data_IF_645934603027
#
_entry.id   IF_645934603027
#
_cell.length_a   1.000
_cell.length_b   1.000
_cell.length_c   1.000
_cell.angle_alpha   90.00
_cell.angle_beta   90.00
_cell.angle_gamma   90.00
#
_symmetry.space_group_name_H-M   'P 1'
#
loop_
_entity.id
_entity.type
_entity.pdbx_description
1 polymer ?
#
# COMPACT_ATOMS: atom_id res chain seq x y z
N UNK A 1 -67.17 -9.40 -18.79
CA UNK A 1 -65.54 -10.31 -18.72
C UNK A 1 -64.68 -9.49 -18.54
N UNK A 2 -63.77 -8.75 -17.69
CA UNK A 2 -62.74 -7.79 -17.43
C UNK A 2 -61.57 -8.57 -16.94
N UNK A 3 -60.77 -9.38 -17.58
CA UNK A 3 -59.55 -9.81 -17.28
C UNK A 3 -58.74 -9.07 -16.75
N UNK A 4 -58.09 -8.04 -15.84
CA UNK A 4 -57.15 -7.72 -15.17
C UNK A 4 -55.65 -8.29 -15.34
N UNK A 5 -54.66 -7.76 -16.17
CA UNK A 5 -53.54 -8.22 -16.31
C UNK A 5 -52.29 -7.58 -14.82
N UNK A 6 -52.37 -8.34 -13.95
CA UNK A 6 -51.45 -8.05 -12.80
C UNK A 6 -50.05 -8.28 -13.29
N UNK A 7 -49.53 -7.14 -13.66
CA UNK A 7 -47.73 -6.77 -14.12
C UNK A 7 -47.05 -7.06 -13.01
N UNK A 8 -46.19 -7.88 -12.93
CA UNK A 8 -45.02 -8.08 -12.07
C UNK A 8 -44.10 -7.14 -11.52
N UNK A 9 -43.79 -6.19 -10.70
CA UNK A 9 -42.50 -5.92 -11.00
C UNK A 9 -41.97 -6.69 -10.17
N UNK A 10 -40.54 -7.40 -11.32
CA UNK A 10 -39.24 -7.92 -10.86
C UNK A 10 -38.66 -6.62 -9.54
N UNK A 11 -38.56 -6.77 -8.96
CA UNK A 11 -37.48 -5.50 -8.43
C UNK A 11 -35.81 -6.49 -8.35
N UNK A 12 -35.22 -5.70 -9.01
CA UNK A 12 -34.08 -6.12 -9.15
C UNK A 12 -33.50 -5.47 -8.55
N UNK A 13 -32.42 -6.19 -6.82
CA UNK A 13 -32.02 -5.76 -5.80
C UNK A 13 -30.51 -5.09 -6.37
N UNK A 14 -30.56 -3.74 -6.54
CA UNK A 14 -29.07 -3.28 -6.93
C UNK A 14 -28.39 -3.69 -5.54
N UNK A 15 -27.08 -4.52 -5.68
CA UNK A 15 -26.28 -4.80 -4.43
C UNK A 15 -26.37 -3.09 -3.86
N UNK A 16 -26.60 -3.17 -2.64
CA UNK A 16 -26.26 -1.88 -1.86
C UNK A 16 -24.50 -1.72 -1.38
N UNK A 17 -24.19 -0.74 -2.26
CA UNK A 17 -22.84 -0.49 -2.23
C UNK A 17 -23.01 -0.66 -0.66
N UNK A 18 -21.80 -1.63 -0.48
CA UNK A 18 -21.24 -2.05 1.62
C UNK A 18 -21.01 -0.60 1.98
N UNK A 19 -21.74 -0.68 3.15
CA UNK A 19 -21.85 0.28 4.14
C UNK A 19 -20.53 0.71 4.49
N UNK A 20 -19.88 1.93 4.21
CA UNK A 20 -18.00 1.88 5.10
C UNK A 20 -18.07 1.01 6.11
N UNK A 21 -17.09 0.64 6.11
CA UNK A 21 -16.68 0.21 7.69
C UNK A 21 -15.41 1.19 8.12
N UNK A 22 -15.57 1.64 9.58
CA UNK A 22 -14.60 2.08 10.38
C UNK A 22 -13.31 1.55 11.09
N UNK A 23 -12.14 1.58 10.57
CA UNK A 23 -11.02 0.76 11.68
C UNK A 23 -11.18 1.19 12.86
N UNK A 24 -11.45 0.18 14.02
CA UNK A 24 -11.14 0.34 15.49
C UNK A 24 -10.11 1.17 15.85
N UNK A 25 -10.29 2.45 16.22
CA UNK A 25 -9.05 3.30 16.69
C UNK A 25 -7.76 4.00 15.70
N UNK A 26 -8.64 3.79 14.53
CA UNK A 26 -7.69 4.44 13.52
C UNK A 26 -8.56 5.44 12.72
N UNK A 27 -7.56 5.99 12.06
CA UNK A 27 -8.02 7.02 11.02
C UNK A 27 -8.67 6.27 9.79
N UNK A 28 -9.09 5.21 9.70
CA UNK A 28 -9.07 4.81 8.74
C UNK A 28 -10.74 4.36 8.22
N UNK A 29 -10.99 4.40 7.16
CA UNK A 29 -12.60 3.12 6.60
C UNK A 29 -12.21 2.55 5.45
N UNK A 30 -12.83 1.41 5.30
CA UNK A 30 -12.77 0.67 4.46
C UNK A 30 -14.21 0.50 3.60
N UNK A 31 -14.52 0.42 1.94
CA UNK A 31 -15.61 0.85 1.70
C UNK A 31 -15.23 0.10 0.30
N UNK A 32 -17.19 -0.88 -0.24
CA UNK A 32 -16.81 -1.35 -0.97
C UNK A 32 -16.12 -3.26 -0.80
N UNK A 33 -15.60 -3.17 0.25
CA UNK A 33 -15.08 -4.64 0.64
C UNK A 33 -15.75 -5.04 1.62
N UNK A 34 -15.51 -7.06 1.57
CA UNK A 34 -16.37 -7.47 2.09
C UNK A 34 -16.48 -7.13 3.74
N UNK A 35 -17.19 -7.91 5.17
CA UNK A 35 -16.41 -7.75 6.41
C UNK A 35 -15.11 -8.26 6.75
N UNK A 36 -14.93 -9.87 6.25
CA UNK A 36 -13.86 -10.01 6.53
C UNK A 36 -12.42 -9.24 5.93
N UNK A 37 -12.42 -8.98 4.62
CA UNK A 37 -11.08 -8.41 3.52
C UNK A 37 -11.31 -7.03 4.58
N UNK A 38 -12.43 -6.27 5.00
CA UNK A 38 -12.73 -5.10 5.77
C UNK A 38 -11.59 -4.96 7.03
N UNK A 39 -11.74 -6.16 7.67
CA UNK A 39 -10.86 -6.38 8.95
C UNK A 39 -9.48 -6.84 8.72
N UNK A 40 -9.48 -7.80 7.91
CA UNK A 40 -7.85 -7.55 7.58
C UNK A 40 -7.36 -6.24 7.09
N UNK A 41 -7.68 -5.21 6.26
CA UNK A 41 -7.03 -4.32 5.81
C UNK A 41 -7.07 -3.43 6.88
N UNK A 42 -8.12 -2.96 7.74
CA UNK A 42 -7.85 -2.42 8.85
C UNK A 42 -6.73 -3.05 10.09
N UNK A 43 -6.45 -4.79 10.19
CA UNK A 43 -5.52 -4.81 10.72
C UNK A 43 -4.16 -4.23 10.35
N UNK A 44 -4.17 -4.67 8.89
CA UNK A 44 -2.87 -4.06 8.35
C UNK A 44 -2.61 -2.38 8.59
N UNK A 45 -3.60 -1.92 8.36
CA UNK A 45 -3.55 -0.43 8.42
C UNK A 45 -2.82 0.13 9.93
N UNK A 46 -3.51 -0.78 11.07
CA UNK A 46 -3.29 -0.23 11.82
C UNK A 46 -1.65 -0.43 12.22
N UNK A 47 -1.09 -1.47 12.49
CA UNK A 47 0.17 -1.96 12.20
C UNK A 47 1.33 -1.07 11.20
N UNK A 48 0.86 -0.32 10.51
CA UNK A 48 1.34 0.46 9.42
C UNK A 48 1.33 1.94 10.38
N UNK A 49 0.44 2.27 10.72
CA UNK A 49 -0.14 3.15 11.68
C UNK A 49 0.65 3.41 12.68
N UNK A 50 0.68 2.21 13.46
CA UNK A 50 1.37 1.92 14.67
C UNK A 50 3.07 2.10 14.80
N UNK A 51 3.78 1.98 13.25
CA UNK A 51 4.93 1.82 12.82
C UNK A 51 4.97 3.50 12.63
N UNK A 52 4.41 3.36 11.97
CA UNK A 52 4.78 5.41 11.31
C UNK A 52 4.89 5.86 12.75
N UNK A 53 3.92 6.27 13.82
CA UNK A 53 4.02 7.02 15.05
C UNK A 53 5.27 6.76 15.61
N UNK A 54 5.78 5.74 16.14
CA UNK A 54 6.73 5.23 16.66
C UNK A 54 8.10 5.98 16.15
N UNK A 55 7.55 5.97 14.55
CA UNK A 55 9.34 6.88 13.91
C UNK A 55 8.80 8.64 13.73
N UNK A 56 7.52 8.78 14.45
CA UNK A 56 7.47 10.31 14.20
C UNK A 56 6.50 10.82 13.63
N UNK A 57 5.85 10.34 12.65
CA UNK A 57 5.77 10.74 11.96
C UNK A 57 3.75 10.89 12.03
N UNK A 58 3.16 11.30 11.79
CA UNK A 58 1.30 11.92 11.93
C UNK A 58 0.73 11.29 11.11
N UNK A 59 -0.12 10.52 11.06
CA UNK A 59 -1.43 10.15 10.39
C UNK A 59 -2.23 11.25 9.73
N UNK A 60 -2.51 11.44 8.18
CA UNK A 60 -3.48 12.29 8.30
C UNK A 60 -4.79 12.02 9.14
N UNK A 61 -5.69 13.03 8.55
CA UNK A 61 -6.90 13.29 9.57
C UNK A 61 -8.51 11.79 9.52
N UNK A 62 -8.35 11.63 8.07
CA UNK A 62 -8.72 10.37 7.76
C UNK A 62 -8.11 9.64 6.16
N UNK A 63 -8.14 8.68 6.24
CA UNK A 63 -7.83 7.37 5.16
C UNK A 63 -8.79 6.86 4.62
N UNK A 64 -9.00 6.75 3.72
CA UNK A 64 -10.66 6.06 2.80
C UNK A 64 -9.72 4.64 1.65
N UNK A 65 -10.10 3.30 2.28
CA UNK A 65 -9.94 2.30 1.23
C UNK A 65 -10.70 1.73 0.57
N UNK A 66 -9.80 1.53 -0.53
CA UNK A 66 -11.14 1.12 -1.57
C UNK A 66 -11.02 0.14 -2.69
N UNK A 67 -11.48 -0.70 -3.45
CA UNK A 67 -11.09 -1.84 -4.36
C UNK A 67 -10.40 -0.64 -5.70
N UNK A 68 -9.41 -1.05 -6.08
CA UNK A 68 -8.83 -1.15 -7.32
C UNK A 68 -10.06 -1.44 -8.03
N UNK A 69 -10.65 -0.37 -9.11
CA UNK A 69 -11.36 -0.79 -10.25
C UNK A 69 -10.40 -1.15 -10.86
N UNK A 70 -10.97 -2.91 -11.86
CA UNK A 70 -10.54 -3.38 -12.66
C UNK A 70 -10.04 -2.71 -13.89
N UNK A 71 -9.41 -2.15 -14.49
CA UNK A 71 -8.83 -1.67 -16.34
C UNK A 71 -9.11 -3.03 -16.95
N UNK A 72 -9.55 -2.07 -18.53
CA UNK A 72 -10.22 -3.00 -19.12
C UNK A 72 -8.91 -4.03 -19.93
N UNK A 73 -8.95 -5.09 -20.52
CA UNK A 73 -8.35 -5.94 -21.21
C UNK A 73 -7.66 -5.66 -22.09
N UNK A 74 -5.78 -5.43 -21.73
CA UNK A 74 -4.72 -5.32 -22.67
C UNK A 74 -4.21 -4.13 -21.79
N UNK A 75 -4.33 -3.87 -20.65
CA UNK A 75 -3.54 -2.46 -20.08
C UNK A 75 -2.27 -3.26 -19.32
N UNK A 76 -1.17 -2.59 -19.02
CA UNK A 76 0.10 -2.64 -18.33
C UNK A 76 -0.46 -3.84 -17.22
N UNK A 77 0.43 -4.73 -16.57
CA UNK A 77 0.08 -5.11 -15.50
C UNK A 77 -0.43 -4.01 -14.61
N UNK A 78 -1.38 -4.12 -13.95
CA UNK A 78 -2.32 -3.20 -12.74
C UNK A 78 -1.41 -3.30 -11.44
N UNK A 79 -0.93 -2.18 -11.10
CA UNK A 79 -0.56 -1.94 -9.95
C UNK A 79 -1.27 -2.63 -8.70
N UNK A 80 -0.74 -3.15 -7.80
CA UNK A 80 -1.22 -3.86 -6.81
C UNK A 80 -2.13 -3.12 -5.62
N UNK A 81 -1.53 -1.73 -5.37
CA UNK A 81 -1.90 -0.65 -4.70
C UNK A 81 -1.68 0.61 -5.53
N UNK A 82 -2.46 1.86 -5.01
CA UNK A 82 -2.25 3.06 -5.42
C UNK A 82 -3.01 3.88 -4.24
N UNK A 83 -1.74 5.35 -4.22
CA UNK A 83 -2.69 6.02 -3.45
C UNK A 83 -3.11 7.17 -4.32
N UNK A 84 -3.80 8.25 -4.34
CA UNK A 84 -4.63 9.11 -4.65
C UNK A 84 -4.27 10.42 -3.91
N UNK A 85 -3.32 11.23 -4.11
CA UNK A 85 -3.08 12.36 -3.24
C UNK A 85 -4.03 13.70 -3.47
N UNK A 86 -4.65 13.62 -4.41
CA UNK A 86 -5.67 14.38 -4.62
C UNK A 86 -7.09 14.20 -4.19
N UNK A 87 -7.18 13.00 -3.90
CA UNK A 87 -8.79 12.50 -2.95
C UNK A 87 -8.52 11.90 -1.87
N UNK A 88 -7.03 11.73 -1.50
CA UNK A 88 -6.72 11.21 -0.21
C UNK A 88 -7.44 9.82 0.09
N UNK A 89 -7.67 8.81 -1.06
CA UNK A 89 -8.40 7.61 -1.14
C UNK A 89 -6.95 6.70 -1.80
N UNK A 90 -7.06 5.47 -0.68
CA UNK A 90 -5.85 4.52 -1.25
C UNK A 90 -6.83 3.32 -2.04
N UNK A 91 -6.15 3.04 -3.02
CA UNK A 91 -7.02 2.05 -4.07
C UNK A 91 -6.29 0.62 -3.62
N UNK A 92 -6.92 -0.94 -3.46
CA UNK A 92 -6.05 -1.28 -3.72
C UNK A 92 -6.79 -2.72 -4.37
N UNK A 93 -5.81 -3.70 -5.19
CA UNK A 93 -6.31 -4.89 -5.81
C UNK A 93 -6.78 -5.93 -4.83
N UNK A 94 -7.75 -6.22 -4.90
CA UNK A 94 -8.71 -7.37 -4.59
C UNK A 94 -7.91 -8.32 -4.05
N UNK A 95 -7.74 -9.04 -3.44
CA UNK A 95 -6.68 -10.60 -3.10
C UNK A 95 -6.83 -11.53 -4.34
N UNK A 96 -8.62 -11.61 -4.35
CA UNK A 96 -8.51 -12.80 -5.74
C UNK A 96 -7.95 -12.55 -6.62
N UNK A 97 -7.51 -11.12 -7.33
CA UNK A 97 -7.04 -10.24 -8.41
C UNK A 97 -5.88 -10.28 -8.34
N UNK A 98 -5.02 -10.01 -6.83
CA UNK A 98 -3.38 -10.04 -7.14
C UNK A 98 -3.22 -11.56 -7.06
N UNK A 99 -3.67 -12.50 -6.54
CA UNK A 99 -3.84 -14.08 -6.28
C UNK A 99 -3.44 -14.54 -7.81
N UNK A 100 -4.66 -13.74 -9.03
CA UNK A 100 -4.47 -14.23 -10.28
C UNK A 100 -3.59 -13.60 -11.30
N UNK A 101 -3.02 -12.09 -10.99
CA UNK A 101 -2.20 -11.49 -11.59
C UNK A 101 -0.41 -12.44 -10.72
N UNK A 102 -0.77 -12.76 -10.24
CA UNK A 102 0.60 -13.14 -9.30
C UNK A 102 1.05 -14.68 -9.88
N UNK A 103 0.18 -15.15 -10.97
CA UNK A 103 0.03 -15.92 -11.70
C UNK A 103 0.68 -15.83 -12.95
N UNK A 104 -0.11 -14.99 -13.76
CA UNK A 104 0.00 -14.28 -15.00
C UNK A 104 1.32 -13.55 -15.18
N UNK A 105 1.76 -13.19 -14.27
CA UNK A 105 3.12 -11.83 -14.06
C UNK A 105 4.28 -12.88 -13.41
N UNK A 106 5.36 -11.82 -13.42
CA UNK A 106 6.29 -12.08 -12.31
C UNK A 106 5.68 -11.80 -11.01
N UNK A 107 5.55 -12.72 -10.07
CA UNK A 107 5.68 -12.28 -8.66
C UNK A 107 6.06 -11.28 -8.02
N UNK A 108 5.25 -10.52 -7.25
CA UNK A 108 5.89 -9.62 -6.41
C UNK A 108 6.84 -10.63 -5.05
N UNK A 109 8.22 -9.31 -5.05
CA UNK A 109 9.06 -10.11 -4.25
C UNK A 109 9.77 -11.52 -4.77
N UNK A 110 8.86 -12.02 -5.97
CA UNK A 110 9.28 -13.50 -6.45
C UNK A 110 8.54 -14.38 -5.67
N UNK A 111 7.57 -14.18 -5.16
CA UNK A 111 6.65 -14.97 -3.95
C UNK A 111 5.23 -15.15 -4.46
N UNK A 112 4.29 -16.39 -4.73
CA UNK A 112 3.27 -16.41 -4.87
C UNK A 112 2.74 -15.21 -3.58
N UNK A 113 1.57 -14.79 -4.28
CA UNK A 113 0.50 -13.85 -3.73
C UNK A 113 -0.19 -14.70 -2.66
N UNK A 114 0.39 -14.43 -1.04
CA UNK A 114 -0.67 -14.59 0.25
C UNK A 114 -0.82 -13.71 0.40
N UNK A 115 -2.30 -14.01 1.53
CA UNK A 115 -2.89 -13.30 2.38
C UNK A 115 -1.76 -11.88 3.43
N UNK A 116 -0.90 -12.72 3.60
CA UNK A 116 -0.15 -11.64 4.54
C UNK A 116 1.02 -11.00 3.49
N UNK A 117 1.22 -10.92 2.38
CA UNK A 117 1.92 -10.12 0.90
C UNK A 117 0.74 -9.36 0.63
N UNK A 118 -0.64 -9.45 0.78
CA UNK A 118 -1.16 -8.65 0.12
C UNK A 118 -1.70 -7.63 0.77
N UNK A 119 -1.67 -7.91 2.42
CA UNK A 119 -1.79 -7.13 3.27
C UNK A 119 -0.83 -6.12 3.60
N UNK A 120 0.47 -6.47 3.38
CA UNK A 120 1.63 -5.83 2.99
C UNK A 120 1.75 -4.53 2.14
N UNK A 121 0.74 -4.91 0.76
CA UNK A 121 0.53 -3.36 0.37
C UNK A 121 -0.19 -1.98 0.47
N UNK A 122 -1.42 -3.10 1.76
CA UNK A 122 -1.99 -1.88 2.64
C UNK A 122 -1.28 -1.30 3.57
N UNK A 123 -0.01 -1.85 3.86
CA UNK A 123 0.85 -1.02 4.56
C UNK A 123 1.69 -0.12 3.50
N UNK A 124 2.06 -0.34 2.32
CA UNK A 124 2.45 0.73 1.53
C UNK A 124 1.86 1.70 1.52
N UNK A 125 0.79 1.51 0.55
CA UNK A 125 -0.18 2.65 0.51
C UNK A 125 -0.87 3.81 1.74
N UNK A 126 -0.70 3.03 2.86
CA UNK A 126 -0.99 3.43 3.85
C UNK A 126 0.33 4.83 4.04
N UNK A 127 1.35 4.19 3.81
CA UNK A 127 2.88 4.69 4.42
C UNK A 127 3.13 5.93 3.14
N UNK A 128 2.42 5.93 2.06
CA UNK A 128 2.36 6.88 1.07
C UNK A 128 1.34 7.86 1.29
N UNK A 129 -0.07 7.80 1.88
CA UNK A 129 -0.88 8.48 2.70
C UNK A 129 -0.54 9.44 3.67
N UNK A 130 0.08 8.70 4.41
CA UNK A 130 1.01 9.03 5.63
C UNK A 130 1.97 10.17 5.06
N UNK A 131 3.08 9.85 4.34
CA UNK A 131 4.17 10.79 3.30
C UNK A 131 3.22 12.09 2.96
N UNK A 132 2.62 11.72 1.75
CA UNK A 132 1.37 12.82 1.41
C UNK A 132 1.26 14.22 2.02
N UNK A 133 0.88 13.64 3.45
CA UNK A 133 0.80 14.49 4.58
C UNK A 133 1.59 15.66 5.37
N UNK A 134 2.88 14.61 5.42
CA UNK A 134 3.80 15.24 6.05
C UNK A 134 4.80 15.78 5.30
N UNK A 135 5.17 15.89 4.03
CA UNK A 135 5.86 16.32 2.52
C UNK A 135 6.14 17.61 2.80
N UNK A 136 7.45 18.64 3.54
CA UNK A 136 7.18 19.61 2.86
C UNK A 136 8.56 19.60 1.55
N UNK A 137 8.83 18.76 1.56
CA UNK A 137 10.19 18.70 0.27
C UNK A 137 9.38 18.94 -0.96
N UNK A 138 10.34 19.67 -1.73
CA UNK A 138 9.80 19.91 -3.41
C UNK A 138 9.40 19.03 -3.89
N UNK A 139 7.98 19.21 -4.68
CA UNK A 139 7.25 17.63 -5.40
C UNK A 139 8.18 17.10 -6.60
N UNK A 140 9.64 17.43 -6.89
CA UNK A 140 10.38 16.53 -7.77
C UNK A 140 11.23 15.68 -7.04
N UNK A 141 11.30 16.10 -5.54
CA UNK A 141 12.06 15.60 -4.53
C UNK A 141 11.23 14.35 -3.81
N UNK A 142 9.86 14.21 -4.06
CA UNK A 142 9.37 13.30 -3.30
C UNK A 142 9.00 11.68 -3.58
N UNK A 143 8.96 11.54 -4.96
CA UNK A 143 8.80 9.97 -5.38
C UNK A 143 9.99 9.08 -4.98
N UNK A 144 10.92 9.38 -4.86
CA UNK A 144 12.01 8.29 -4.57
C UNK A 144 11.72 8.32 -2.91
N UNK A 145 11.79 9.48 -2.15
CA UNK A 145 11.41 9.50 -0.91
C UNK A 145 10.32 8.88 -0.57
N UNK A 146 9.21 8.98 -1.34
CA UNK A 146 7.80 8.40 -0.53
C UNK A 146 7.92 6.43 -0.94
N UNK A 147 8.59 6.04 -2.36
CA UNK A 147 8.75 4.59 -2.45
C UNK A 147 9.67 4.04 -1.38
N UNK A 148 10.27 5.22 -0.84
CA UNK A 148 11.80 4.65 0.26
C UNK A 148 10.69 4.31 1.51
N UNK A 149 10.30 5.27 1.90
CA UNK A 149 9.34 5.70 3.09
C UNK A 149 8.00 3.94 3.01
N UNK A 150 7.30 3.95 1.93
CA UNK A 150 6.31 3.03 1.91
C UNK A 150 6.69 1.56 1.62
N UNK A 151 8.31 1.59 1.21
CA UNK A 151 8.85 0.16 1.12
C UNK A 151 9.63 -0.32 2.85
N UNK A 152 9.94 0.35 3.66
CA UNK A 152 10.28 0.40 4.96
C UNK A 152 8.93 0.12 6.17
N UNK A 153 7.59 1.01 5.64
CA UNK A 153 6.78 0.57 6.42
C UNK A 153 6.40 -1.39 5.87
N UNK A 154 6.33 -1.31 4.36
CA UNK A 154 5.67 -2.84 4.09
C UNK A 154 6.88 -3.42 5.13
N UNK A 155 8.00 -3.48 4.32
CA UNK A 155 8.98 -4.62 4.86
C UNK A 155 8.72 -4.63 6.52
N UNK A 156 9.03 -3.57 7.40
CA UNK A 156 8.91 -3.30 8.57
C UNK A 156 7.57 -4.07 9.46
N UNK A 157 6.54 -4.08 8.43
CA UNK A 157 5.20 -4.21 9.45
C UNK A 157 4.48 -5.61 9.00
N UNK A 158 5.04 -6.10 8.08
CA UNK A 158 4.76 -7.62 7.76
C UNK A 158 5.44 -8.94 8.58
N UNK A 159 4.90 -10.07 8.46
CA UNK A 159 5.55 -11.08 9.26
C UNK A 159 6.96 -11.45 9.05
N UNK A 160 7.69 -11.43 10.70
CA UNK A 160 8.84 -12.27 10.20
C UNK A 160 9.02 -13.00 9.49
N UNK A 161 8.66 -14.15 9.24
CA UNK A 161 9.04 -14.89 8.42
C UNK A 161 9.05 -14.58 7.14
N UNK A 162 7.55 -14.04 6.32
CA UNK A 162 7.31 -13.36 5.31
C UNK A 162 8.65 -12.39 4.86
N UNK A 163 9.03 -11.60 5.64
CA UNK A 163 10.35 -10.65 5.53
C UNK A 163 11.16 -11.65 5.47
N UNK A 164 11.80 -12.47 5.74
CA UNK A 164 12.89 -13.01 6.36
C UNK A 164 13.31 -13.90 4.67
N UNK A 165 12.24 -14.10 4.42
CA UNK A 165 11.98 -15.30 3.05
C UNK A 165 12.11 -14.18 1.77
N UNK A 166 11.45 -13.37 1.89
CA UNK A 166 12.24 -12.08 0.75
C UNK A 166 13.16 -11.43 1.24
N UNK A 167 14.10 -11.35 1.93
CA UNK A 167 15.35 -10.46 2.58
C UNK A 167 16.44 -11.85 1.76
N UNK A 168 16.07 -12.89 2.20
CA UNK A 168 17.19 -14.23 1.61
C UNK A 168 17.00 -14.36 0.28
N UNK A 169 15.79 -14.26 -0.28
CA UNK A 169 15.90 -14.14 -1.86
C UNK A 169 16.58 -13.28 -3.00
N UNK A 170 16.83 -12.10 -1.97
CA UNK A 170 17.69 -10.79 -2.67
C UNK A 170 19.20 -10.69 -1.83
N UNK A 171 20.18 -11.13 -2.50
CA UNK A 171 21.38 -10.68 -2.36
C UNK A 171 21.89 -9.49 -2.93
N UNK A 172 21.26 -8.35 -2.06
CA UNK A 172 22.05 -7.15 -2.46
C UNK A 172 22.02 -6.57 -0.75
N UNK A 173 23.32 -5.66 -1.50
CA UNK A 173 23.46 -4.97 0.00
C UNK A 173 22.82 -3.20 0.08
N UNK A 174 22.75 -2.78 1.45
CA UNK A 174 21.77 -1.73 1.65
C UNK A 174 22.26 -0.61 0.49
N UNK A 175 21.17 0.31 0.72
CA UNK A 175 21.81 1.40 0.13
C UNK A 175 23.17 2.32 0.70
N UNK A 176 24.28 2.37 0.19
CA UNK A 176 25.47 3.35 0.77
C UNK A 176 24.91 4.75 1.07
N UNK A 177 24.11 5.56 0.38
CA UNK A 177 23.87 6.83 0.91
C UNK A 177 22.20 7.49 0.03
N UNK A 178 22.07 7.97 0.28
CA UNK A 178 20.14 8.45 -0.63
C UNK A 178 20.64 8.69 -1.74
N UNK A 179 21.81 9.42 -2.26
CA UNK A 179 22.40 9.55 -3.66
C UNK A 179 21.54 8.09 -4.72
N UNK A 180 21.81 6.98 -3.75
CA UNK A 180 21.89 5.68 -4.54
C UNK A 180 19.99 5.96 -4.77
N UNK A 181 18.83 6.31 -3.73
CA UNK A 181 17.65 6.12 -3.60
C UNK A 181 16.98 6.70 -5.05
N UNK A 182 16.72 5.82 -6.24
CA UNK A 182 16.43 6.73 -6.94
C UNK A 182 15.00 6.00 -7.77
N UNK A 183 14.39 7.13 -8.38
CA UNK A 183 13.05 6.38 -9.27
C UNK A 183 13.46 5.57 -9.58
N UNK A 184 14.33 5.53 -10.95
CA UNK A 184 15.17 4.76 -12.08
C UNK A 184 15.34 3.29 -11.66
N UNK A 185 15.85 3.00 -10.28
CA UNK A 185 16.37 1.63 -9.78
C UNK A 185 15.09 1.31 -8.92
N UNK A 186 13.99 1.95 -8.71
CA UNK A 186 12.59 1.52 -8.34
C UNK A 186 11.70 1.12 -9.61
N UNK A 187 11.72 1.86 -10.95
CA UNK A 187 11.16 1.47 -11.99
C UNK A 187 11.75 0.14 -12.83
N UNK A 188 13.06 0.08 -12.61
CA UNK A 188 13.54 -1.11 -13.30
C UNK A 188 13.43 -2.18 -12.03
N UNK A 189 13.30 -2.14 -10.84
CA UNK A 189 13.36 -3.37 -10.01
C UNK A 189 12.51 -3.03 -8.99
N UNK A 190 11.53 -2.98 -8.60
CA UNK A 190 10.65 -2.59 -7.37
C UNK A 190 11.14 -3.37 -6.23
N UNK A 191 11.28 -4.90 -6.51
CA UNK A 191 11.86 -5.32 -5.37
C UNK A 191 12.94 -5.35 -4.58
N UNK A 192 14.31 -4.99 -5.66
CA UNK A 192 15.72 -4.72 -4.95
C UNK A 192 15.51 -3.72 -4.29
N UNK A 193 14.92 -2.35 -4.74
CA UNK A 193 14.87 -1.21 -4.11
C UNK A 193 13.93 -1.18 -2.57
N UNK A 194 13.02 -2.36 -2.56
CA UNK A 194 12.52 -2.01 -1.35
C UNK A 194 13.29 -3.03 -0.38
N UNK A 195 13.81 -4.20 -0.87
CA UNK A 195 15.11 -4.90 -0.03
C UNK A 195 15.69 -4.18 -0.08
N UNK A 196 16.90 -3.19 -0.21
CA UNK A 196 17.88 -2.13 -0.43
C UNK A 196 17.20 -0.79 0.57
N UNK A 197 16.29 -0.62 0.30
CA UNK A 197 15.17 0.50 1.20
C UNK A 197 15.23 -0.02 2.77
N UNK A 198 14.95 -1.34 3.34
CA UNK A 198 14.88 -1.64 4.27
C UNK A 198 16.23 -2.01 5.11
N UNK A 199 17.07 -2.68 4.22
CA UNK A 199 18.56 -2.87 4.81
C UNK A 199 19.45 -1.94 5.05
N UNK A 200 18.76 -0.43 4.28
CA UNK A 200 19.63 0.69 4.76
C UNK A 200 18.75 1.42 5.84
N UNK A 201 17.29 1.24 5.90
CA UNK A 201 16.85 1.74 7.38
C UNK A 201 17.59 0.74 8.56
N UNK A 202 17.39 -0.33 8.38
CA UNK A 202 17.84 -0.98 9.52
C UNK A 202 19.20 -0.95 9.98
N UNK A 203 20.20 -0.87 8.93
CA UNK A 203 21.52 -0.17 9.06
C UNK A 203 22.20 1.10 9.90
N UNK A 204 20.82 2.01 9.92
CA UNK A 204 20.95 3.43 10.39
C UNK A 204 20.75 3.30 11.83
N UNK A 205 20.14 2.02 12.56
CA UNK A 205 19.32 1.72 13.92
C UNK A 205 18.52 2.58 14.68
N UNK A 206 19.35 3.36 15.48
CA UNK A 206 18.70 4.66 16.07
C UNK A 206 18.03 5.97 15.23
N UNK A 207 19.33 5.82 14.35
CA UNK A 207 19.17 7.15 13.63
C UNK A 207 17.77 7.50 12.69
N UNK A 208 17.17 6.04 12.34
CA UNK A 208 15.75 6.23 11.41
C UNK A 208 14.72 6.80 11.35
N UNK A 209 14.53 7.19 12.55
CA UNK A 209 13.41 8.12 12.74
C UNK A 209 13.85 9.55 11.95
N UNK A 210 15.55 10.15 12.66
CA UNK A 210 15.88 11.27 12.02
C UNK A 210 16.10 11.27 10.41
N UNK A 211 16.04 10.25 10.24
CA UNK A 211 16.51 10.07 8.38
C UNK A 211 15.19 9.84 7.70
N UNK A 212 14.16 9.91 8.34
CA UNK A 212 12.73 9.93 7.88
C UNK A 212 12.13 11.27 8.18
N UNK A 213 12.34 11.62 9.14
CA UNK A 213 11.98 13.04 8.71
C UNK A 213 13.02 14.17 7.92
N UNK A 214 13.80 13.88 8.12
CA UNK A 214 15.12 14.49 6.50
C UNK A 214 13.96 14.26 5.54
N UNK A 215 13.91 12.98 5.04
CA UNK A 215 13.27 12.70 3.61
C UNK A 215 11.86 13.22 3.97
N UNK A 216 11.29 13.28 5.15
CA UNK A 216 9.77 14.10 4.60
C UNK A 216 9.81 15.96 4.51
N UNK A 217 11.25 16.63 5.16
CA UNK A 217 11.72 17.46 5.00
C UNK A 217 11.81 18.05 3.63
N UNK A 218 12.97 17.25 3.10
CA UNK A 218 14.18 17.86 1.85
C UNK A 218 13.79 16.80 0.74
N UNK A 219 13.37 15.56 1.05
CA UNK A 219 13.14 14.39 0.00
C UNK A 219 14.37 14.05 -0.33
N UNK A 220 14.38 13.43 -1.89
CA UNK A 220 15.84 12.38 -2.18
C UNK A 220 15.87 13.20 -3.89
N UNK A 221 17.26 13.46 -4.44
CA UNK A 221 17.72 13.97 -5.39
C UNK A 221 16.30 13.23 -6.41
N UNK A 222 16.28 13.80 -7.42
CA UNK A 222 14.95 13.60 -8.73
C UNK A 222 15.73 12.22 -9.28
#
# INVERSE_FOLDING_TARGET
MTAALLAVLAAFAVPAAGRAMRCPGEPVATSGWSVPESERICAAAARALAFVRAAGQSPPASIEIRPLERRRRGDAAQPLGQYDAGSGVVMLARYEAAVAASRAHAPAFGLPMSAELWESFVAHEIAHAVAGANFTAAPARRAAAGEYFAAIVQLSTMPQALRRSILERYDTAAFGDAGEVTMLLYEMDPAVFAVKSYRHYVALGGGGPAFLAMLMREGLAP
#
